data_IF_193546110157
#
_entry.id   IF_193546110157
#
_cell.length_a   1.000
_cell.length_b   1.000
_cell.length_c   1.000
_cell.angle_alpha   90.00
_cell.angle_beta   90.00
_cell.angle_gamma   90.00
#
_symmetry.space_group_name_H-M   'P 1'
#
loop_
_entity.id
_entity.type
_entity.pdbx_description
1 polymer ?
#
# COMPACT_ATOMS: atom_id res chain seq x y z
N UNK A 1 10.89 -4.44 -4.80
CA UNK A 1 9.81 -2.83 -4.44
C UNK A 1 10.87 -1.94 -3.45
N UNK A 2 11.41 -0.63 -3.34
CA UNK A 2 11.23 0.07 -2.08
C UNK A 2 10.73 0.50 -1.18
N UNK A 3 10.31 0.27 0.21
CA UNK A 3 9.45 0.11 0.84
C UNK A 3 8.90 1.72 1.08
N UNK A 4 9.48 2.88 1.07
CA UNK A 4 9.40 4.39 1.01
C UNK A 4 8.40 4.59 -0.40
N UNK A 5 9.06 3.73 -1.52
CA UNK A 5 8.66 4.26 -2.77
C UNK A 5 6.65 3.86 -2.84
N UNK A 6 6.46 2.45 -2.50
CA UNK A 6 5.46 1.92 -2.38
C UNK A 6 4.98 2.88 -1.31
N UNK A 7 5.01 3.19 -0.02
CA UNK A 7 4.21 3.96 0.76
C UNK A 7 3.98 5.18 0.39
N UNK A 8 4.93 6.54 -0.76
CA UNK A 8 4.60 7.30 -0.85
C UNK A 8 3.44 7.42 -2.12
N UNK A 9 3.67 6.21 -2.93
CA UNK A 9 2.44 5.88 -4.09
C UNK A 9 1.10 5.97 -3.81
N UNK A 10 0.89 4.71 -2.57
CA UNK A 10 -0.15 4.39 -2.04
C UNK A 10 -0.61 5.70 -1.03
N UNK A 11 -0.23 6.68 -0.50
CA UNK A 11 -0.29 7.78 0.16
C UNK A 11 -0.65 9.05 -0.83
N UNK A 12 -0.39 8.82 -2.05
CA UNK A 12 -0.56 10.14 -3.30
C UNK A 12 -2.00 9.44 -3.78
N UNK A 13 -1.91 7.94 -4.34
CA UNK A 13 -3.20 7.54 -4.81
C UNK A 13 -4.20 7.43 -3.49
N UNK A 14 -4.07 7.36 -2.58
CA UNK A 14 -4.66 6.82 -1.13
C UNK A 14 -5.74 5.28 -1.71
N UNK A 15 -5.06 4.46 -2.56
CA UNK A 15 -5.58 3.77 -3.00
C UNK A 15 -4.65 2.64 -3.58
N UNK A 16 -4.45 1.35 -2.86
CA UNK A 16 -3.39 0.56 -3.23
C UNK A 16 -3.51 -0.47 -5.01
N UNK A 17 -5.16 -0.24 -5.76
CA UNK A 17 -5.07 -0.69 -6.56
C UNK A 17 -4.50 0.31 -7.97
N UNK A 18 -4.51 1.52 -7.30
CA UNK A 18 -3.69 2.54 -8.55
C UNK A 18 -3.05 2.99 -8.46
N UNK A 19 -2.04 3.08 -7.23
CA UNK A 19 -0.64 2.95 -6.62
C UNK A 19 -0.05 1.74 -7.01
N UNK A 20 -0.66 0.81 -7.83
CA UNK A 20 -0.19 -0.36 -8.11
C UNK A 20 0.26 -0.39 -9.77
N UNK A 21 -0.80 0.28 -9.86
CA UNK A 21 -1.16 0.61 -11.91
C UNK A 21 0.34 1.60 -11.83
N UNK A 22 -0.12 2.97 -10.87
CA UNK A 22 1.27 3.70 -10.98
C UNK A 22 2.19 3.41 -10.94
N UNK A 23 2.91 2.49 -10.47
CA UNK A 23 4.06 1.85 -10.33
C UNK A 23 4.47 0.74 -11.35
N UNK A 24 3.81 0.46 -12.07
CA UNK A 24 3.86 -0.95 -12.97
C UNK A 24 3.95 -1.82 -12.11
N UNK A 25 3.13 -2.10 -11.52
CA UNK A 25 3.57 -3.60 -10.12
C UNK A 25 2.40 -4.40 -9.91
N UNK A 26 1.89 -5.41 -9.53
CA UNK A 26 1.21 -6.75 -9.04
C UNK A 26 -0.09 -5.52 -8.33
N UNK A 27 -0.91 -6.05 -7.81
CA UNK A 27 -1.32 -5.22 -6.78
C UNK A 27 -1.58 -5.58 -4.97
N UNK A 28 -0.52 -7.13 -5.46
CA UNK A 28 -0.53 -7.39 -3.47
C UNK A 28 1.12 -6.80 -3.51
N UNK A 29 1.92 -6.67 -4.45
CA UNK A 29 3.22 -5.96 -3.95
C UNK A 29 3.36 -4.70 -2.99
N UNK A 30 2.58 -3.66 -3.35
CA UNK A 30 2.79 -2.62 -2.12
C UNK A 30 2.16 -3.00 -1.35
N UNK A 31 0.90 -4.05 -0.88
CA UNK A 31 0.55 -4.12 0.24
C UNK A 31 1.34 -5.11 0.94
N UNK A 32 1.86 -5.98 0.78
CA UNK A 32 3.09 -6.76 1.23
C UNK A 32 4.35 -5.94 1.81
N UNK A 33 4.83 -4.87 1.00
CA UNK A 33 6.01 -3.65 1.18
C UNK A 33 5.22 -3.00 2.24
N UNK A 34 4.30 -2.54 2.58
CA UNK A 34 4.05 -1.64 3.34
C UNK A 34 3.59 -2.47 4.72
N UNK A 35 2.78 -3.68 4.41
CA UNK A 35 2.91 -4.49 5.67
C UNK A 35 4.57 -4.92 6.51
N UNK A 36 5.35 -4.99 5.77
CA UNK A 36 6.74 -5.65 6.36
C UNK A 36 7.40 -4.23 6.74
N UNK A 37 7.03 -3.34 6.20
CA UNK A 37 7.33 -1.96 6.84
C UNK A 37 6.35 -1.74 8.30
N UNK A 38 5.46 -1.69 8.57
CA UNK A 38 4.23 -1.62 9.56
C UNK A 38 5.04 -2.63 10.69
N UNK A 39 5.23 -3.33 10.37
CA UNK A 39 5.70 -4.88 10.91
C UNK A 39 6.98 -4.52 11.85
N UNK A 40 8.13 -3.96 10.73
CA UNK A 40 9.39 -3.52 10.75
C UNK A 40 9.96 -2.56 12.13
N UNK A 41 8.88 -1.30 11.82
CA UNK A 41 8.07 -0.36 12.50
C UNK A 41 7.49 -0.36 14.02
N UNK A 42 6.57 -1.33 14.30
CA UNK A 42 5.90 -1.98 15.03
C UNK A 42 4.47 -0.58 15.33
N UNK A 43 4.42 -0.45 14.25
CA UNK A 43 3.64 1.03 13.63
C UNK A 43 2.55 0.66 12.84
N UNK A 44 1.14 1.01 12.95
CA UNK A 44 0.57 1.32 11.61
C UNK A 44 0.67 2.66 10.80
N UNK A 45 1.16 2.69 9.64
CA UNK A 45 1.29 3.41 8.72
C UNK A 45 0.02 3.31 8.13
N UNK A 46 -0.54 2.98 7.43
CA UNK A 46 -1.99 3.23 7.10
C UNK A 46 -3.06 2.30 7.51
N UNK A 47 -4.05 3.00 8.06
CA UNK A 47 -5.47 2.29 8.29
C UNK A 47 -5.60 1.81 7.12
N UNK A 48 -5.52 0.32 7.21
CA UNK A 48 -6.44 -0.50 6.10
C UNK A 48 -8.07 -0.33 6.35
N UNK A 49 -8.36 1.02 5.17
CA UNK A 49 -9.91 0.62 5.01
C UNK A 49 -10.07 -0.45 3.74
N UNK A 50 -10.58 -2.05 4.00
CA UNK A 50 -10.45 -2.55 2.91
C UNK A 50 -12.05 -2.05 2.65
N UNK A 51 -11.92 -0.91 1.81
CA UNK A 51 -13.42 -0.85 0.79
C UNK A 51 -13.86 -2.06 -0.27
N UNK A 52 -13.78 -3.12 0.89
CA UNK A 52 -15.05 -4.77 0.12
C UNK A 52 -16.17 -3.68 -0.66
N UNK A 53 -16.45 -4.15 -2.24
CA UNK A 53 -17.60 -3.64 -2.68
C UNK A 53 -18.29 -4.15 -2.30
N UNK A 54 -19.28 -3.28 -1.44
CA UNK A 54 -20.59 -2.90 -0.57
C UNK A 54 -21.26 -1.82 -0.60
N UNK A 55 -21.74 -1.76 -1.77
CA UNK A 55 -22.87 -0.83 -1.84
C UNK A 55 -22.85 -0.95 -3.55
#
# INVERSE_FOLDING_TARGET
MNDILAFLAVAKEQSFTRASTRLGVSPSAPSHTIRNLEERLGVRLLTRTTRNKGM
#
